data_IF_670324060990
#
_entry.id   IF_670324060990
#
_cell.length_a   1.000
_cell.length_b   1.000
_cell.length_c   1.000
_cell.angle_alpha   90.00
_cell.angle_beta   90.00
_cell.angle_gamma   90.00
#
_symmetry.space_group_name_H-M   'P 1'
#
loop_
_entity.id
_entity.type
_entity.pdbx_description
1 polymer ?
#
# COMPACT_ATOMS: atom_id res chain seq x y z
N UNK A 1 9.90 -18.99 19.45
CA UNK A 1 9.01 -18.49 18.65
C UNK A 1 8.58 -19.39 17.74
N UNK A 2 7.54 -20.41 17.14
CA UNK A 2 7.48 -21.14 16.42
C UNK A 2 7.18 -20.24 14.79
N UNK A 3 7.92 -20.64 14.30
CA UNK A 3 7.86 -20.20 12.61
C UNK A 3 6.59 -20.47 12.10
N UNK A 4 5.62 -20.15 11.52
CA UNK A 4 4.24 -20.44 10.99
C UNK A 4 5.03 -20.63 9.42
N UNK A 5 4.51 -22.20 8.72
CA UNK A 5 4.72 -22.71 7.61
C UNK A 5 4.12 -22.50 6.48
N UNK A 6 4.05 -22.98 5.22
CA UNK A 6 3.34 -22.72 4.19
C UNK A 6 2.06 -23.12 4.36
N UNK A 7 2.20 -24.67 4.80
CA UNK A 7 0.59 -25.80 4.80
C UNK A 7 -0.27 -25.26 6.42
N UNK A 8 0.49 -24.03 7.06
CA UNK A 8 -0.82 -23.36 8.61
C UNK A 8 -1.93 -23.00 7.47
N UNK A 9 -2.84 -22.73 8.24
CA UNK A 9 -4.42 -21.82 8.49
C UNK A 9 -4.20 -20.60 8.56
N UNK A 10 -3.34 -20.21 9.56
CA UNK A 10 -2.86 -18.96 10.00
C UNK A 10 -1.59 -18.70 9.90
N UNK A 11 -0.99 -17.74 9.24
CA UNK A 11 0.62 -17.01 9.41
C UNK A 11 0.97 -15.97 10.76
N UNK A 12 1.32 -16.30 11.06
CA UNK A 12 1.77 -15.15 12.51
C UNK A 12 3.01 -14.76 12.09
N UNK A 13 2.84 -13.43 11.60
CA UNK A 13 3.87 -12.37 11.28
C UNK A 13 4.81 -11.79 12.36
N UNK A 14 4.23 -11.89 13.34
CA UNK A 14 4.96 -10.92 14.69
C UNK A 14 6.62 -11.37 14.30
N UNK A 15 7.01 -12.51 14.05
CA UNK A 15 8.31 -12.83 14.36
C UNK A 15 9.16 -12.02 13.42
N UNK A 16 8.88 -11.37 12.46
CA UNK A 16 8.89 -10.50 11.35
C UNK A 16 8.75 -8.97 11.98
N UNK A 17 8.75 -8.45 12.78
CA UNK A 17 8.31 -7.33 13.15
C UNK A 17 8.74 -6.96 14.60
N UNK A 18 9.71 -6.22 14.27
CA UNK A 18 10.89 -6.23 15.49
C UNK A 18 10.56 -4.89 16.62
N UNK A 19 9.67 -4.06 16.58
CA UNK A 19 9.02 -3.17 17.51
C UNK A 19 7.57 -3.51 17.98
N UNK A 20 8.48 -3.26 19.54
CA UNK A 20 7.15 -3.64 20.70
C UNK A 20 5.98 -3.15 20.81
N UNK A 21 5.67 -2.57 19.93
CA UNK A 21 4.41 -1.04 19.92
C UNK A 21 3.05 -1.93 18.87
N UNK A 22 3.89 -2.74 18.01
CA UNK A 22 3.10 -3.21 16.99
C UNK A 22 2.27 -4.34 17.82
N UNK A 23 0.54 -4.33 16.97
CA UNK A 23 -0.39 -5.04 17.35
C UNK A 23 0.11 -6.49 17.08
N UNK A 24 -0.31 -7.94 17.21
CA UNK A 24 -0.33 -9.03 17.12
C UNK A 24 -0.58 -9.26 15.37
N UNK A 25 0.23 -9.68 14.40
CA UNK A 25 -0.30 -9.23 12.96
C UNK A 25 -0.44 -10.91 12.42
N UNK A 26 -1.43 -11.31 12.12
CA UNK A 26 -1.51 -12.88 11.69
C UNK A 26 -2.49 -12.47 10.19
N UNK A 27 -2.06 -13.54 9.05
CA UNK A 27 -3.13 -13.62 8.26
C UNK A 27 -4.20 -15.18 8.54
N UNK A 28 -5.42 -15.23 8.35
CA UNK A 28 -6.04 -15.91 8.25
C UNK A 28 -6.84 -16.30 7.17
N UNK A 29 -6.22 -17.18 6.44
CA UNK A 29 -6.89 -17.89 5.33
C UNK A 29 -7.75 -18.94 5.16
N UNK A 30 -8.34 -19.08 6.98
CA UNK A 30 -10.13 -19.69 7.08
C UNK A 30 -11.03 -18.61 6.07
N UNK A 31 -10.61 -17.27 6.91
CA UNK A 31 -11.35 -16.52 6.52
C UNK A 31 -11.70 -16.37 4.35
N UNK A 32 -10.42 -16.80 4.13
CA UNK A 32 -11.18 -16.97 2.26
C UNK A 32 -11.54 -18.28 1.98
N UNK A 33 -12.58 -17.96 0.88
CA UNK A 33 -13.30 -19.47 0.66
C UNK A 33 -12.09 -20.43 -0.19
N UNK A 34 -12.63 -21.39 0.21
CA UNK A 34 -11.65 -22.53 0.15
C UNK A 34 -11.08 -22.97 -1.31
N UNK A 35 -12.05 -22.60 -2.16
CA UNK A 35 -11.65 -22.86 -3.77
C UNK A 35 -10.32 -22.18 -4.01
N UNK A 36 -10.27 -20.72 -3.13
CA UNK A 36 -9.27 -19.30 -4.13
C UNK A 36 -8.24 -19.50 -2.63
N UNK A 37 -8.70 -19.87 -1.54
CA UNK A 37 -7.34 -20.28 -0.50
C UNK A 37 -6.04 -20.33 -1.00
N UNK A 38 -5.71 -21.96 -1.83
CA UNK A 38 -4.80 -22.03 -2.30
C UNK A 38 -3.45 -20.94 -3.22
N UNK A 39 -4.64 -20.28 -4.04
CA UNK A 39 -3.96 -19.38 -5.05
C UNK A 39 -3.81 -18.05 -3.79
N UNK A 40 -4.43 -17.56 -2.99
CA UNK A 40 -4.25 -16.54 -2.19
C UNK A 40 -3.20 -17.09 -1.01
N UNK A 41 -2.95 -18.01 -0.76
CA UNK A 41 -1.78 -18.25 -0.18
C UNK A 41 -0.06 -17.94 -1.06
N UNK A 42 -0.32 -18.44 -2.02
CA UNK A 42 0.57 -18.57 -3.32
C UNK A 42 0.91 -16.61 -3.16
N UNK A 43 -0.22 -15.88 -3.54
CA UNK A 43 0.10 -14.64 -3.56
C UNK A 43 0.75 -14.14 -2.25
N UNK A 44 -0.22 -14.25 -1.32
CA UNK A 44 0.75 -13.56 0.24
C UNK A 44 1.78 -14.10 0.13
N UNK A 45 2.67 -15.19 0.10
CA UNK A 45 3.97 -16.02 0.31
C UNK A 45 4.92 -15.01 -0.50
N UNK A 46 4.22 -14.87 -1.91
CA UNK A 46 5.11 -14.07 -3.09
C UNK A 46 5.24 -12.66 -2.32
N UNK A 47 4.48 -11.91 -1.86
CA UNK A 47 4.49 -10.63 -1.37
C UNK A 47 5.60 -10.52 -0.26
N UNK A 48 5.35 -11.94 0.57
CA UNK A 48 6.15 -11.42 1.80
C UNK A 48 7.82 -11.88 1.57
N UNK A 49 7.82 -12.65 0.76
CA UNK A 49 9.21 -13.68 -0.05
C UNK A 49 10.14 -12.91 -1.46
N UNK A 50 9.34 -12.08 -2.03
CA UNK A 50 10.16 -11.34 -3.37
C UNK A 50 9.57 -10.41 -3.24
N UNK A 51 11.84 -10.06 -3.74
CA UNK A 51 12.01 -8.77 -3.14
C UNK A 51 11.71 -7.81 -4.54
N UNK A 52 11.46 -8.35 -5.77
CA UNK A 52 10.94 -7.45 -7.17
C UNK A 52 9.50 -7.56 -7.32
N UNK A 53 8.39 -7.15 -6.50
CA UNK A 53 6.97 -6.94 -6.48
C UNK A 53 6.85 -6.04 -7.69
N UNK A 54 5.66 -6.08 -8.50
CA UNK A 54 5.23 -5.21 -9.79
C UNK A 54 4.19 -3.63 -8.69
N UNK A 55 5.07 -2.82 -9.12
CA UNK A 55 5.22 -1.13 -8.59
C UNK A 55 4.40 -0.59 -9.87
N UNK A 56 3.24 0.48 -9.11
CA UNK A 56 2.94 1.34 -10.10
C UNK A 56 3.77 2.15 -10.26
N UNK A 57 3.79 2.75 -12.01
CA UNK A 57 4.38 4.17 -11.99
C UNK A 57 4.50 5.56 -10.57
N UNK A 58 6.24 5.55 -10.47
CA UNK A 58 5.92 6.62 -9.49
C UNK A 58 6.69 6.27 -7.54
N UNK A 59 6.17 4.58 -7.91
CA UNK A 59 6.47 4.19 -6.87
C UNK A 59 7.86 4.02 -6.14
N UNK A 60 8.32 4.20 -5.28
CA UNK A 60 9.60 4.71 -4.38
C UNK A 60 10.43 2.91 -3.85
N UNK A 61 9.07 2.18 -3.69
CA UNK A 61 9.75 1.05 -3.19
C UNK A 61 9.16 -0.42 -3.88
N UNK A 62 10.33 -1.45 -4.14
CA UNK A 62 10.03 -2.56 -5.06
C UNK A 62 9.85 -3.28 -3.98
N UNK A 63 9.42 -2.93 -2.64
CA UNK A 63 9.03 -4.18 -1.72
C UNK A 63 8.38 -3.48 -0.65
N UNK A 64 7.10 -4.00 -0.21
CA UNK A 64 6.22 -3.87 1.05
C UNK A 64 6.45 -4.40 1.86
N UNK A 65 6.38 -3.98 3.19
CA UNK A 65 6.29 -4.28 4.71
C UNK A 65 5.63 -5.09 4.84
N UNK A 66 5.81 -6.16 5.94
CA UNK A 66 5.14 -7.15 6.34
C UNK A 66 3.83 -6.68 6.78
N UNK A 67 3.74 -5.18 7.61
CA UNK A 67 2.51 -4.27 7.99
C UNK A 67 1.42 -4.10 6.90
N UNK A 68 2.47 -3.56 5.88
CA UNK A 68 1.66 -3.58 4.30
C UNK A 68 0.98 -5.20 3.96
N UNK A 69 1.42 -5.85 4.15
CA UNK A 69 0.91 -7.45 3.31
C UNK A 69 -0.53 -7.37 4.37
N UNK A 70 -0.53 -7.12 5.60
CA UNK A 70 -1.47 -7.61 6.72
C UNK A 70 -2.59 -6.53 6.19
N UNK A 71 -2.28 -5.53 6.15
CA UNK A 71 -3.10 -4.46 5.92
C UNK A 71 -4.00 -4.71 4.41
N UNK A 72 -3.22 -5.29 3.44
CA UNK A 72 -3.70 -5.34 2.18
C UNK A 72 -4.73 -7.02 2.33
N UNK A 73 -4.11 -7.86 3.02
CA UNK A 73 -4.62 -8.86 3.24
C UNK A 73 -6.38 -9.00 3.66
N UNK A 74 -6.15 -8.34 4.40
CA UNK A 74 -7.52 -7.68 5.33
C UNK A 74 -8.29 -7.13 4.56
N UNK A 75 -8.06 -5.64 4.00
CA UNK A 75 -8.64 -4.48 3.86
C UNK A 75 -9.02 -5.05 2.05
N UNK A 76 -8.13 -5.57 1.36
CA UNK A 76 -8.05 -5.70 -0.09
C UNK A 76 -8.44 -6.89 -0.55
N UNK A 77 -7.33 -8.29 -0.54
CA UNK A 77 -7.69 -9.50 -0.31
C UNK A 77 -9.28 -9.88 -0.41
N UNK A 78 -9.40 -9.67 0.67
CA UNK A 78 -10.49 -10.86 1.15
C UNK A 78 -11.96 -9.83 0.77
N UNK A 79 -12.13 -8.84 0.03
CA UNK A 79 -12.94 -8.05 -0.02
C UNK A 79 -12.93 -8.66 -1.51
N UNK A 80 -12.23 -8.46 -2.54
CA UNK A 80 -11.76 -9.05 -3.74
C UNK A 80 -12.39 -10.20 -4.23
N UNK A 81 -11.57 -11.12 -3.44
CA UNK A 81 -11.93 -12.58 -3.11
C UNK A 81 -13.38 -13.24 -3.12
N UNK A 82 -13.57 -12.31 -2.24
CA UNK A 82 -15.08 -12.43 -1.62
C UNK A 82 -16.16 -12.36 -2.78
N UNK A 83 -15.67 -11.45 -3.50
CA UNK A 83 -16.39 -10.84 -4.43
C UNK A 83 -16.72 -11.87 -6.13
N UNK A 84 -15.43 -12.11 -6.14
CA UNK A 84 -15.20 -13.37 -6.96
C UNK A 84 -16.02 -14.58 -6.58
N UNK A 85 -15.56 -15.26 -5.30
CA UNK A 85 -16.05 -16.12 -5.46
C UNK A 85 -17.94 -16.14 -4.90
N UNK A 86 -18.75 -15.11 -4.59
CA UNK A 86 -19.99 -14.79 -5.09
C UNK A 86 -20.09 -15.23 -6.21
N UNK A 87 -19.53 -15.10 -7.37
CA UNK A 87 -19.79 -14.76 -8.86
C UNK A 87 -19.57 -16.42 -9.23
N UNK A 88 -18.99 -17.41 -8.48
CA UNK A 88 -18.68 -18.67 -8.82
C UNK A 88 -17.71 -19.23 -9.48
N UNK A 89 -16.34 -18.17 -8.68
CA UNK A 89 -15.18 -17.68 -9.32
C UNK A 89 -14.37 -19.07 -8.34
N UNK A 90 -13.52 -20.16 -8.97
CA UNK A 90 -12.90 -21.18 -8.10
C UNK A 90 -11.63 -20.70 -8.01
N UNK A 91 -10.90 -20.67 -9.50
CA UNK A 91 -9.64 -20.48 -9.56
C UNK A 91 -9.59 -18.61 -10.50
N UNK A 92 -8.61 -18.44 -10.02
CA UNK A 92 -7.74 -17.16 -10.86
C UNK A 92 -7.87 -16.85 -12.16
N UNK A 93 -7.26 -17.93 -12.97
CA UNK A 93 -7.58 -18.20 -14.36
C UNK A 93 -8.82 -18.18 -14.93
N UNK A 94 -9.85 -18.06 -13.97
CA UNK A 94 -11.10 -18.27 -14.89
C UNK A 94 -11.75 -16.37 -14.82
N UNK A 95 -11.04 -15.60 -14.22
CA UNK A 95 -11.24 -14.36 -14.03
C UNK A 95 -11.16 -13.86 -15.45
N UNK A 96 -12.02 -13.28 -16.22
CA UNK A 96 -12.24 -12.45 -17.41
C UNK A 96 -11.79 -10.70 -17.26
N UNK A 97 -12.08 -9.82 -18.10
CA UNK A 97 -11.40 -8.88 -18.02
C UNK A 97 -12.98 -8.56 -17.87
N UNK A 98 -13.91 -9.07 -18.70
CA UNK A 98 -15.67 -8.28 -18.20
C UNK A 98 -15.71 -8.43 -16.50
N UNK A 99 -15.36 -9.22 -16.05
CA UNK A 99 -15.51 -9.83 -14.97
C UNK A 99 -15.12 -8.55 -14.24
N UNK A 100 -13.87 -7.97 -14.29
CA UNK A 100 -13.08 -6.94 -13.70
C UNK A 100 -13.68 -5.70 -13.90
N UNK A 101 -14.10 -5.60 -15.20
CA UNK A 101 -15.15 -4.26 -15.56
C UNK A 101 -16.14 -4.10 -14.59
N UNK A 102 -17.49 -5.22 -14.57
CA UNK A 102 -18.14 -5.50 -13.37
C UNK A 102 -17.69 -5.08 -12.00
N UNK A 103 -16.73 -5.63 -11.57
CA UNK A 103 -16.21 -5.63 -10.22
C UNK A 103 -15.74 -3.81 -10.17
N UNK A 104 -15.43 -3.19 -11.15
CA UNK A 104 -15.35 -1.57 -10.80
C UNK A 104 -16.37 -1.45 -10.59
N UNK A 105 -17.81 -1.46 -11.63
CA UNK A 105 -19.11 -1.37 -11.68
C UNK A 105 -19.41 -1.30 -10.48
N UNK A 106 -19.46 -2.57 -9.44
CA UNK A 106 -19.80 -2.95 -8.34
C UNK A 106 -19.47 -2.07 -7.35
N UNK A 107 -17.76 -1.71 -7.54
CA UNK A 107 -17.36 -0.71 -6.34
C UNK A 107 -17.94 0.87 -6.48
N UNK A 108 -17.91 1.14 -7.49
CA UNK A 108 -18.40 2.67 -7.69
C UNK A 108 -20.17 2.91 -7.62
N UNK A 109 -20.74 1.48 -7.51
CA UNK A 109 -22.31 1.94 -7.14
C UNK A 109 -22.56 1.63 -5.63
N UNK A 110 -21.44 1.69 -4.74
CA UNK A 110 -21.28 1.69 -3.29
C UNK A 110 -21.27 3.57 -2.98
N UNK A 111 -22.17 3.38 -1.89
CA UNK A 111 -22.15 4.70 -1.28
C UNK A 111 -20.61 5.39 -1.07
N UNK A 112 -20.15 4.56 -0.27
CA UNK A 112 -18.91 5.53 -0.10
C UNK A 112 -17.50 4.67 -0.31
N UNK A 113 -16.99 5.05 -1.57
CA UNK A 113 -15.94 4.41 -2.32
C UNK A 113 -14.62 4.53 -2.35
N UNK A 114 -14.05 5.92 -2.01
CA UNK A 114 -13.00 6.61 -2.67
C UNK A 114 -12.08 6.20 -1.77
N UNK A 115 -12.09 6.01 -0.63
CA UNK A 115 -10.74 5.80 0.04
C UNK A 115 -9.91 4.27 -0.25
N UNK A 116 -10.93 3.37 -0.19
CA UNK A 116 -10.41 1.95 -0.37
C UNK A 116 -10.02 1.34 -2.09
N UNK A 117 -10.88 1.87 -2.53
CA UNK A 117 -11.27 1.44 -4.11
C UNK A 117 -9.83 1.93 -5.08
N UNK A 118 -8.85 2.97 -5.22
CA UNK A 118 -8.06 3.01 -6.05
C UNK A 118 -6.96 2.06 -5.50
N UNK A 119 -6.79 1.61 -4.03
CA UNK A 119 -6.14 0.64 -3.44
C UNK A 119 -6.21 -0.70 -3.79
N UNK A 120 -7.74 -0.98 -4.19
CA UNK A 120 -8.53 -2.61 -4.08
C UNK A 120 -7.96 -3.11 -5.65
N UNK A 121 -7.95 -1.68 -6.53
CA UNK A 121 -7.59 -1.93 -7.90
C UNK A 121 -6.31 -2.22 -8.19
N UNK A 122 -5.39 -1.52 -7.66
CA UNK A 122 -3.59 -1.55 -7.80
C UNK A 122 -3.05 -2.76 -7.11
N UNK A 123 -4.36 -3.41 -6.47
CA UNK A 123 -3.59 -4.85 -5.84
C UNK A 123 -4.37 -5.96 -6.72
N UNK A 124 -5.50 -5.48 -7.66
CA UNK A 124 -5.60 -6.58 -9.14
C UNK A 124 -4.77 -6.36 -9.65
N UNK A 125 -3.74 -5.04 -9.73
CA UNK A 125 -2.47 -4.67 -11.25
C UNK A 125 -1.56 -5.59 -10.41
N UNK A 126 -1.08 -5.35 -8.92
CA UNK A 126 -0.24 -6.03 -8.71
C UNK A 126 -0.31 -7.95 -8.93
N UNK A 127 -1.35 -8.41 -8.27
CA UNK A 127 -1.75 -9.72 -8.42
C UNK A 127 -1.41 -10.02 -10.48
N UNK A 128 -2.14 -9.42 -11.13
CA UNK A 128 -1.42 -9.60 -12.72
C UNK A 128 -0.27 -9.44 -12.65
N UNK A 129 0.29 -8.07 -12.08
CA UNK A 129 2.03 -7.96 -12.49
C UNK A 129 2.85 -9.37 -12.26
N UNK A 130 2.26 -10.02 -11.55
CA UNK A 130 3.35 -11.41 -10.66
C UNK A 130 2.37 -12.91 -11.48
N UNK A 131 1.91 -12.62 -12.88
CA UNK A 131 1.32 -13.50 -14.02
C UNK A 131 1.94 -14.77 -13.66
N UNK A 132 3.93 -14.24 -14.36
CA UNK A 132 4.62 -14.68 -15.17
C UNK A 132 5.56 -15.53 -13.86
N UNK A 133 5.66 -15.61 -12.72
CA UNK A 133 6.42 -16.34 -11.57
C UNK A 133 4.65 -17.44 -10.67
N UNK A 134 3.47 -17.32 -10.98
CA UNK A 134 2.38 -17.97 -10.66
C UNK A 134 2.22 -19.29 -11.45
N UNK A 135 1.66 -20.28 -10.83
CA UNK A 135 1.25 -21.30 -11.93
C UNK A 135 0.00 -21.21 -12.79
N UNK A 136 -0.18 -21.55 -13.72
CA UNK A 136 -1.32 -20.78 -14.95
C UNK A 136 -3.01 -20.81 -14.13
N UNK A 137 -3.32 -21.97 -13.35
CA UNK A 137 -4.82 -22.18 -12.47
C UNK A 137 -4.33 -20.84 -11.88
N UNK A 138 -3.43 -20.06 -11.35
CA UNK A 138 -3.56 -19.05 -10.27
C UNK A 138 -3.02 -17.55 -10.72
N UNK A 139 -3.17 -17.62 -12.38
CA UNK A 139 -2.68 -16.62 -13.49
C UNK A 139 -4.18 -15.70 -13.43
N UNK A 140 -3.37 -14.42 -13.57
CA UNK A 140 -5.38 -13.38 -14.21
C UNK A 140 -5.10 -13.58 -15.57
N UNK A 141 -5.74 -12.87 -16.16
CA UNK A 141 -5.88 -13.29 -17.98
C UNK A 141 -4.65 -12.98 -18.54
N UNK A 142 -4.21 -12.89 -19.70
CA UNK A 142 -3.19 -12.34 -19.95
C UNK A 142 -3.03 -10.57 -20.68
N UNK A 143 -4.42 -10.13 -21.19
CA UNK A 143 -4.42 -9.10 -21.19
C UNK A 143 -4.58 -8.52 -19.61
N UNK A 144 -3.80 -6.99 -19.79
CA UNK A 144 -4.19 -6.03 -18.70
C UNK A 144 -5.76 -5.84 -18.10
N UNK A 145 -5.41 -5.90 -16.75
CA UNK A 145 -6.32 -5.31 -16.54
C UNK A 145 -7.13 -4.18 -16.69
N UNK A 146 -8.22 -3.93 -17.34
CA UNK A 146 -8.83 -2.28 -17.73
C UNK A 146 -8.03 -2.21 -19.03
N UNK A 147 -7.32 -2.67 -19.83
CA UNK A 147 -6.86 -2.26 -20.76
C UNK A 147 -5.15 -1.64 -20.63
N UNK A 148 -5.01 -1.60 -18.85
CA UNK A 148 -3.69 -0.93 -18.96
C UNK A 148 -4.19 0.69 -18.14
N UNK A 149 -5.41 0.99 -18.55
CA UNK A 149 -6.06 2.42 -18.10
C UNK A 149 -5.21 2.73 -17.13
N UNK A 150 -5.22 4.57 -16.48
CA UNK A 150 -5.14 4.52 -14.95
C UNK A 150 -5.86 4.40 -14.01
N UNK A 151 -5.39 4.26 -12.67
CA UNK A 151 -7.00 3.81 -11.87
C UNK A 151 -7.33 4.99 -11.46
N UNK A 152 -7.06 6.45 -11.87
CA UNK A 152 -7.26 7.74 -11.85
C UNK A 152 -8.44 7.76 -12.57
N UNK A 153 -8.24 7.28 -13.88
CA UNK A 153 -9.04 7.01 -14.92
C UNK A 153 -10.29 6.41 -14.85
N UNK A 154 -10.10 5.50 -14.50
CA UNK A 154 -11.25 4.71 -14.42
C UNK A 154 -11.93 4.81 -13.11
N UNK A 155 -11.24 5.33 -12.22
CA UNK A 155 -12.25 6.19 -10.66
C UNK A 155 -13.11 7.43 -11.30
N UNK A 156 -12.98 7.82 -12.38
CA UNK A 156 -12.99 9.42 -13.09
C UNK A 156 -12.64 10.65 -11.63
N UNK A 157 -12.04 10.09 -11.23
CA UNK A 157 -10.86 10.91 -10.40
C UNK A 157 -9.34 11.40 -11.15
N UNK A 158 -9.65 11.37 -12.45
CA UNK A 158 -8.61 11.63 -13.19
C UNK A 158 -8.23 13.59 -13.28
N UNK A 159 -8.83 14.15 -12.22
CA UNK A 159 -7.89 15.72 -12.18
C UNK A 159 -7.59 15.48 -10.41
N UNK A 160 -8.07 15.88 -9.72
CA UNK A 160 -7.71 15.69 -8.60
C UNK A 160 -6.85 15.24 -7.68
N UNK A 161 -5.87 14.68 -7.78
CA UNK A 161 -4.39 13.96 -7.13
C UNK A 161 -2.90 14.14 -7.53
N UNK A 162 -2.92 15.16 -8.75
CA UNK A 162 -1.26 15.72 -8.53
C UNK A 162 -1.09 16.69 -6.90
N UNK A 163 -0.69 15.82 -6.59
CA UNK A 163 -0.18 16.77 -4.64
C UNK A 163 0.98 17.83 -5.65
N UNK A 164 0.59 18.60 -6.53
CA UNK A 164 1.23 19.53 -6.96
C UNK A 164 1.48 20.47 -5.40
N UNK A 165 2.87 20.90 -5.16
CA UNK A 165 3.17 21.56 -3.79
C UNK A 165 1.99 22.42 -3.93
N UNK A 166 1.30 22.52 -2.83
CA UNK A 166 -0.63 23.67 -3.03
C UNK A 166 0.29 24.62 -2.16
N UNK A 167 1.77 24.25 -1.20
CA UNK A 167 2.44 25.80 -0.49
C UNK A 167 3.09 26.52 -1.79
N UNK A 168 2.19 27.68 -2.32
CA UNK A 168 3.14 28.75 -2.87
C UNK A 168 4.28 28.71 -3.20
N UNK A 169 5.29 28.71 -3.92
CA UNK A 169 6.74 29.25 -4.16
C UNK A 169 6.85 29.93 -3.40
N UNK A 170 7.31 30.23 -2.06
CA UNK A 170 8.42 31.82 -1.57
C UNK A 170 8.79 32.23 -2.66
N UNK A 171 8.61 33.49 -2.28
CA UNK A 171 9.17 34.43 -3.53
C UNK A 171 11.03 34.56 -2.80
N UNK A 172 11.31 34.82 -3.85
CA UNK A 172 12.80 34.77 -4.05
C UNK A 172 13.37 35.64 -3.14
N UNK A 173 12.83 36.85 -3.01
CA UNK A 173 13.21 38.30 -1.61
C UNK A 173 13.21 37.57 -0.43
N UNK A 174 11.94 37.23 -0.01
CA UNK A 174 11.62 36.24 1.10
C UNK A 174 12.43 35.38 1.67
N UNK A 175 13.01 34.58 0.47
CA UNK A 175 13.76 33.43 1.00
C UNK A 175 15.28 33.60 1.30
N UNK A 176 15.83 34.52 0.57
CA UNK A 176 16.88 35.40 0.90
C UNK A 176 16.78 36.07 2.20
N UNK A 177 15.83 36.99 2.38
CA UNK A 177 15.62 37.61 3.97
C UNK A 177 15.74 36.56 4.83
N UNK A 178 14.77 35.10 5.04
CA UNK A 178 14.63 34.28 5.85
C UNK A 178 16.32 33.64 6.23
N UNK A 179 16.78 33.61 4.98
CA UNK A 179 18.22 32.62 5.16
C UNK A 179 18.89 33.43 5.93
N UNK A 180 18.96 35.23 5.04
CA UNK A 180 19.97 36.51 6.10
C UNK A 180 19.78 36.17 7.38
N UNK A 181 18.16 36.11 8.15
CA UNK A 181 17.82 36.15 9.42
C UNK A 181 18.44 34.89 10.27
N UNK A 182 18.24 33.86 9.70
CA UNK A 182 18.65 32.23 10.13
C UNK A 182 20.49 32.54 10.41
N UNK A 183 21.04 32.74 9.08
CA UNK A 183 22.54 32.80 9.19
C UNK A 183 22.72 33.80 10.40
N UNK A 184 21.88 35.21 10.66
CA UNK A 184 22.38 36.16 11.58
C UNK A 184 22.04 35.72 13.06
N UNK A 185 21.05 35.02 13.06
CA UNK A 185 20.82 34.16 14.44
C UNK A 185 21.36 33.54 14.71
N UNK A 186 22.13 32.45 14.31
CA UNK A 186 23.08 31.45 14.56
C UNK A 186 25.00 32.32 14.96
N UNK A 187 24.55 32.95 14.33
CA UNK A 187 26.23 34.36 14.36
C UNK A 187 26.04 34.84 15.25
N UNK A 188 25.25 36.10 15.34
CA UNK A 188 25.58 37.07 16.31
C UNK A 188 24.23 36.62 17.17
N UNK A 189 23.18 35.78 17.57
CA UNK A 189 22.11 35.78 18.62
C UNK A 189 22.74 34.34 19.49
N UNK A 190 22.89 33.51 18.61
CA UNK A 190 22.81 32.02 19.65
C UNK A 190 23.57 32.66 20.80
N UNK A 191 25.25 32.70 20.60
CA UNK A 191 26.12 32.68 22.01
C UNK A 191 25.65 33.49 23.08
N UNK A 192 24.89 34.46 23.06
CA UNK A 192 23.87 35.91 24.37
C UNK A 192 22.73 34.83 24.68
N UNK A 193 22.04 33.96 23.67
CA UNK A 193 21.21 33.47 24.23
C UNK A 193 21.34 32.05 25.01
N UNK A 194 22.19 31.38 25.01
CA UNK A 194 23.24 29.91 25.32
C UNK A 194 23.41 30.44 26.88
N UNK A 195 24.07 31.99 26.85
CA UNK A 195 24.50 32.04 28.05
C UNK A 195 24.26 32.49 29.26
N UNK A 196 22.71 33.16 28.61
CA UNK A 196 21.63 33.64 29.44
C UNK A 196 20.66 32.27 29.91
N UNK A 197 20.46 31.27 28.91
CA UNK A 197 20.11 30.47 29.58
C UNK A 197 20.68 29.32 30.64
N UNK A 198 22.13 28.97 30.09
CA UNK A 198 23.24 28.90 31.71
C UNK A 198 23.36 29.61 32.67
N UNK A 199 22.71 30.71 32.96
CA UNK A 199 23.20 31.73 33.70
C UNK A 199 21.62 31.53 34.52
N UNK A 200 20.53 31.73 33.68
CA UNK A 200 19.09 30.85 34.64
C UNK A 200 19.70 29.63 35.07
N UNK A 201 19.63 28.35 34.57
CA UNK A 201 20.54 27.26 35.29
C UNK A 201 20.81 27.02 36.70
N UNK A 202 21.68 28.22 36.53
CA UNK A 202 22.42 28.34 37.59
C UNK A 202 21.95 28.68 38.80
N UNK A 203 20.92 29.99 38.82
CA UNK A 203 20.05 30.34 39.71
C UNK A 203 18.98 29.64 39.92
N UNK A 204 18.75 28.50 39.43
CA UNK A 204 17.66 28.01 39.88
C UNK A 204 17.54 26.14 39.78
#
# INVERSE_FOLDING_TARGET
>A
TKLSCFADTVWDLNAAIFEDHYRATSLNFDLIPAALRLATKHYCWLLLNHGRLWAPPGAKRTRISVTTVHVLFVNELQFIIDWLAQRGITAFCQVTNELLDAFVDAILDEEDPLTGTSRTLTEIRRLWGHREILPPAMRLPQAPPWAGEDTAEILGTGSTARRENRTPRIAEPTMQMLLSWAVRFLEVFADPILAARDEHAELY
#
